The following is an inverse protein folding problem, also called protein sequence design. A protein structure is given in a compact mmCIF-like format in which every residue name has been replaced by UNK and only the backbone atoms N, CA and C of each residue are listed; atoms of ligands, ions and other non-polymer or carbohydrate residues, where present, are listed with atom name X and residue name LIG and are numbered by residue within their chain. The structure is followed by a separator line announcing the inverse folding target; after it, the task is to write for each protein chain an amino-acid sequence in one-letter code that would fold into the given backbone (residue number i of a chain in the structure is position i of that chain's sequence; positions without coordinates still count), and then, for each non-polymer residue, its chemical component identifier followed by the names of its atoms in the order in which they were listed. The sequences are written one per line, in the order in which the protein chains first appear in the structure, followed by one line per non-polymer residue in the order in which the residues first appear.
data_IF_395149131457
#
_entry.id   IF_395149131457
#
_cell.length_a   1.000
_cell.length_b   1.000
_cell.length_c   1.000
_cell.angle_alpha   90.00
_cell.angle_beta   90.00
_cell.angle_gamma   90.00
#
_symmetry.space_group_name_H-M   'P 1'
#
loop_
_entity.id
_entity.type
_entity.pdbx_description
1 polymer ?
#
# COMPACT_ATOMS: atom_id res chain seq x y z
N UNK A 1 11.55 -0.66 19.24
CA UNK A 1 11.27 -1.50 17.47
C UNK A 1 11.88 -1.20 16.83
N UNK A 2 12.07 0.13 16.39
CA UNK A 2 12.91 0.97 15.88
C UNK A 2 14.22 1.23 15.71
N UNK A 3 14.42 1.44 17.22
CA UNK A 3 16.32 1.54 16.80
C UNK A 3 16.38 -0.03 16.68
N UNK A 4 16.22 -1.48 17.58
CA UNK A 4 16.54 -2.52 17.29
C UNK A 4 16.12 -2.83 15.91
N UNK A 5 15.67 -2.10 14.90
CA UNK A 5 15.38 -2.82 13.50
C UNK A 5 16.28 -1.98 12.89
N UNK A 6 16.75 -0.90 13.25
CA UNK A 6 18.02 0.29 12.59
C UNK A 6 19.67 -0.46 12.86
N UNK A 7 19.41 -0.70 14.35
CA UNK A 7 21.02 -1.89 14.96
C UNK A 7 20.82 -2.86 13.73
N UNK A 8 20.11 -3.18 13.75
CA UNK A 8 19.97 -4.77 13.26
C UNK A 8 20.03 -5.07 11.33
N UNK A 9 19.72 -3.75 10.82
CA UNK A 9 20.07 -3.40 9.89
C UNK A 9 21.33 -3.14 9.29
N UNK A 10 21.55 -2.00 10.30
CA UNK A 10 23.08 -1.80 10.22
C UNK A 10 24.45 -2.93 10.08
N UNK A 11 24.36 -3.76 10.99
CA UNK A 11 24.91 -4.55 11.20
C UNK A 11 24.92 -5.90 10.52
N UNK A 12 24.00 -6.33 10.13
CA UNK A 12 23.50 -7.71 8.97
C UNK A 12 23.17 -7.27 7.42
N UNK A 13 23.45 -5.76 7.11
CA UNK A 13 23.39 -5.36 5.95
C UNK A 13 21.54 -5.13 5.41
N UNK A 14 20.93 -5.89 6.00
CA UNK A 14 19.64 -5.80 6.01
C UNK A 14 18.54 -5.86 7.11
N UNK A 15 17.26 -5.96 7.16
CA UNK A 15 16.50 -6.05 8.34
C UNK A 15 14.98 -6.41 8.33
N UNK A 16 13.99 -6.68 8.39
CA UNK A 16 12.75 -6.86 8.39
C UNK A 16 11.69 -6.81 9.33
N UNK A 17 10.57 -5.60 9.50
CA UNK A 17 9.77 -5.95 10.04
C UNK A 17 8.28 -6.64 9.24
N UNK A 18 7.68 -7.43 9.69
CA UNK A 18 6.84 -8.40 9.41
C UNK A 18 5.51 -8.39 10.80
N UNK A 19 4.32 -7.74 10.34
CA UNK A 19 3.36 -7.62 10.95
C UNK A 19 2.02 -8.08 10.60
N UNK A 20 1.11 -8.89 11.10
CA UNK A 20 -0.43 -8.91 10.86
C UNK A 20 -1.17 -9.17 11.30
N UNK A 21 -2.24 -9.51 12.08
CA UNK A 21 -3.40 -9.14 12.51
C UNK A 21 -3.55 -7.57 12.97
N UNK A 22 -3.49 -6.90 11.97
CA UNK A 22 -3.50 -5.59 12.05
C UNK A 22 -5.26 -4.65 11.61
N UNK A 23 -5.38 -3.30 11.76
CA UNK A 23 -6.07 -2.60 11.30
C UNK A 23 -5.02 -1.98 10.07
N UNK A 24 -5.82 -1.04 9.27
CA UNK A 24 -4.88 -0.32 7.65
C UNK A 24 -3.59 -0.08 9.03
N UNK A 25 -2.76 0.13 7.74
CA UNK A 25 -1.74 0.80 8.19
C UNK A 25 -1.02 1.98 8.62
N UNK A 26 -2.41 2.68 7.75
CA UNK A 26 -2.20 4.68 7.62
C UNK A 26 -1.34 4.90 6.47
N UNK A 27 -0.78 6.03 6.66
CA UNK A 27 0.47 6.60 5.91
C UNK A 27 1.50 5.68 5.60
N UNK A 28 2.30 5.26 4.31
CA UNK A 28 3.38 4.36 4.66
C UNK A 28 4.74 4.86 4.71
N UNK A 29 4.50 6.23 4.06
CA UNK A 29 5.40 7.24 3.68
C UNK A 29 6.13 7.50 5.53
N UNK A 30 4.87 7.86 6.40
CA UNK A 30 5.70 8.35 7.91
C UNK A 30 6.78 6.80 8.62
N UNK A 31 6.79 6.09 7.71
CA UNK A 31 7.38 4.83 8.59
C UNK A 31 8.77 4.48 7.41
N UNK A 32 8.54 4.56 6.31
CA UNK A 32 9.80 4.48 5.13
C UNK A 32 10.61 5.90 5.12
N UNK A 33 10.56 6.87 5.78
CA UNK A 33 10.93 8.54 5.70
C UNK A 33 11.70 8.37 7.15
N UNK A 34 10.88 7.53 8.16
CA UNK A 34 11.79 7.83 9.59
C UNK A 34 12.78 6.77 9.10
N UNK A 35 13.12 5.57 8.30
CA UNK A 35 14.12 4.76 8.29
C UNK A 35 15.36 5.21 7.06
N UNK A 36 14.41 6.05 6.57
CA UNK A 36 15.61 6.80 5.64
C UNK A 36 16.54 8.34 6.19
N UNK A 37 15.84 8.97 6.68
CA UNK A 37 16.50 9.88 7.61
C UNK A 37 17.32 8.91 8.85
N UNK A 38 17.21 7.81 9.21
CA UNK A 38 18.14 6.87 9.99
C UNK A 38 19.56 6.27 9.07
N UNK A 39 19.42 6.75 7.68
CA UNK A 39 20.19 6.41 6.91
C UNK A 39 19.93 4.77 6.14
N UNK A 40 19.42 4.50 6.37
CA UNK A 40 18.47 2.93 5.73
C UNK A 40 17.73 3.32 4.28
N UNK A 41 18.05 2.71 3.30
CA UNK A 41 16.50 2.50 2.33
C UNK A 41 15.88 1.87 3.11
N UNK A 42 14.11 1.80 2.89
CA UNK A 42 13.60 1.35 3.18
C UNK A 42 12.12 1.27 2.04
N UNK A 43 11.41 0.28 2.02
CA UNK A 43 10.24 -0.56 1.58
C UNK A 43 9.01 -1.06 2.34
N UNK A 44 8.15 -0.10 2.35
CA UNK A 44 6.75 -0.66 3.08
C UNK A 44 6.05 -0.65 1.89
N UNK A 45 5.14 -2.18 2.60
CA UNK A 45 3.95 -2.68 1.63
C UNK A 45 2.97 -2.72 2.38
N UNK A 46 1.54 -2.56 2.55
CA UNK A 46 0.67 -3.35 3.00
C UNK A 46 -0.81 -3.88 2.54
N UNK A 47 -1.39 -4.21 2.85
CA UNK A 47 -2.97 -4.92 2.21
C UNK A 47 -4.33 -4.14 3.51
N UNK A 48 -5.00 -4.39 2.37
CA UNK A 48 -6.72 -4.21 3.46
C UNK A 48 -7.68 -5.09 2.70
N UNK A 49 -9.02 -4.57 3.37
CA UNK A 49 -10.19 -5.37 2.61
C UNK A 49 -10.40 -5.17 0.97
N UNK A 50 -10.54 -5.79 0.29
CA UNK A 50 -10.86 -5.92 -0.66
C UNK A 50 -11.84 -4.52 -1.57
N UNK A 51 -10.70 -3.99 -2.55
CA UNK A 51 -11.72 -2.47 -2.99
C UNK A 51 -11.65 -2.51 -5.08
N UNK A 52 -10.51 -3.11 -5.24
CA UNK A 52 -9.85 -3.05 -6.69
C UNK A 52 -10.50 -4.51 -7.53
N UNK A 53 -11.13 -3.89 -8.37
CA UNK A 53 -11.06 -4.83 -9.60
C UNK A 53 -9.86 -5.21 -10.53
N UNK A 54 -9.47 -5.81 -10.65
CA UNK A 54 -7.86 -6.31 -11.72
C UNK A 54 -8.53 -6.56 -12.99
N UNK A 55 -8.08 -6.28 -14.37
CA UNK A 55 -8.19 -6.49 -15.65
C UNK A 55 -8.56 -8.43 -15.27
N UNK A 56 -9.67 -8.90 -16.46
CA UNK A 56 -10.55 -10.19 -15.70
C UNK A 56 -11.18 -10.72 -14.93
N UNK A 57 -11.14 -10.26 -13.37
CA UNK A 57 -11.44 -10.52 -12.57
C UNK A 57 -13.08 -9.94 -12.77
N UNK A 58 -14.10 -10.70 -11.85
CA UNK A 58 -15.72 -10.59 -11.82
C UNK A 58 -16.09 -10.04 -10.99
N UNK A 59 -14.82 -9.02 -10.28
CA UNK A 59 -15.38 -8.36 -8.88
C UNK A 59 -13.79 -7.97 -8.01
N UNK A 60 -14.16 -7.48 -6.91
CA UNK A 60 -13.14 -7.13 -6.23
C UNK A 60 -12.23 -8.19 -6.07
N UNK A 61 -11.00 -7.80 -6.20
CA UNK A 61 -9.45 -8.69 -5.62
C UNK A 61 -8.33 -7.98 -4.57
N UNK A 62 -7.69 -7.29 -5.25
CA UNK A 62 -7.42 -6.63 -3.66
C UNK A 62 -7.40 -5.46 -3.36
N UNK A 63 -7.19 -4.88 -2.29
CA UNK A 63 -7.08 -3.67 -1.42
C UNK A 63 -6.47 -2.97 -2.24
N UNK A 64 -6.40 -1.35 -1.93
CA UNK A 64 -5.53 -0.36 -2.87
C UNK A 64 -3.96 -0.99 -3.04
N UNK A 65 -3.86 -1.32 -2.00
CA UNK A 65 -1.92 -2.25 -2.16
C UNK A 65 -1.00 -1.53 -1.94
N UNK A 66 -0.88 0.04 -0.86
CA UNK A 66 -0.13 0.77 -0.96
C UNK A 66 1.82 0.60 -0.80
N UNK A 67 2.21 0.97 -1.86
CA UNK A 67 3.71 0.94 -1.28
C UNK A 67 4.77 1.74 -0.94
N UNK A 68 5.55 2.06 -0.36
CA UNK A 68 6.23 3.45 -0.26
C UNK A 68 7.67 2.98 0.13
N UNK A 69 8.37 3.73 -0.92
CA UNK A 69 10.12 3.80 -0.97
C UNK A 69 10.35 4.81 -0.53
N UNK A 70 11.85 4.58 0.35
CA UNK A 70 12.32 5.82 0.83
C UNK A 70 14.02 5.86 0.92
N UNK A 71 14.92 6.36 0.19
CA UNK A 71 16.26 6.09 0.33
C UNK A 71 16.90 7.60 1.08
N UNK A 72 17.93 7.81 2.08
CA UNK A 72 18.49 8.70 2.49
C UNK A 72 19.31 9.40 1.17
N UNK A 73 19.51 10.44 1.50
CA UNK A 73 20.32 11.65 0.28
C UNK A 73 21.40 12.02 0.69
N UNK A 74 22.28 12.71 0.34
CA UNK A 74 23.61 13.33 0.74
C UNK A 74 23.18 14.77 1.15
N UNK A 75 22.42 15.53 0.38
CA UNK A 75 21.53 16.63 0.93
C UNK A 75 20.64 16.55 1.91
N UNK A 76 20.60 15.81 2.72
CA UNK A 76 19.90 15.59 4.24
C UNK A 76 18.21 15.61 3.61
N UNK A 77 17.73 15.50 2.31
CA UNK A 77 16.53 15.49 1.50
C UNK A 77 16.21 13.63 1.24
N UNK A 78 15.41 13.00 2.05
CA UNK A 78 15.67 11.53 1.66
C UNK A 78 14.69 11.87 -0.21
N UNK A 79 15.02 10.60 -1.01
CA UNK A 79 13.97 10.23 -2.00
C UNK A 79 12.89 9.03 -1.55
N UNK A 80 11.83 9.54 -1.88
CA UNK A 80 10.73 9.57 -1.80
C UNK A 80 9.38 9.14 -2.35
N UNK A 81 8.67 8.12 -2.56
CA UNK A 81 7.44 8.17 -2.83
C UNK A 81 6.46 7.25 -1.67
N UNK A 82 5.17 7.59 -1.62
CA UNK A 82 4.24 6.72 -1.16
C UNK A 82 3.05 6.57 -2.30
N UNK A 83 2.21 5.80 -2.13
CA UNK A 83 1.80 5.43 -3.58
C UNK A 83 0.78 4.59 -3.49
N UNK A 84 -0.48 4.51 -3.30
CA UNK A 84 -1.89 3.21 -3.85
C UNK A 84 -1.49 2.86 -5.11
N UNK A 85 -1.90 1.14 -5.08
CA UNK A 85 -1.27 0.47 -6.35
C UNK A 85 -2.97 1.10 -7.63
N UNK A 86 -3.89 1.33 -6.41
CA UNK A 86 -5.16 2.03 -7.48
C UNK A 86 -5.36 3.03 -8.17
N UNK A 87 -5.90 3.41 -9.06
CA UNK A 87 -5.45 4.58 -9.92
C UNK A 87 -6.22 6.02 -9.22
N UNK A 88 -7.02 5.67 -7.90
CA UNK A 88 -7.37 6.54 -7.07
C UNK A 88 -7.11 5.83 -5.67
N UNK A 89 -7.28 6.65 -4.59
CA UNK A 89 -7.31 6.58 -3.10
C UNK A 89 -8.63 6.59 -2.75
N UNK A 90 -9.17 5.55 -2.27
CA UNK A 90 -10.66 5.51 -1.78
C UNK A 90 -11.39 7.00 -1.29
N UNK A 91 -10.86 7.00 0.04
CA UNK A 91 -11.32 8.59 0.57
C UNK A 91 -11.04 9.23 -0.98
N UNK A 92 -10.77 9.23 -1.53
CA UNK A 92 -10.37 10.80 -2.40
C UNK A 92 -12.10 10.77 -3.49
N UNK A 93 -12.77 9.25 -4.02
CA UNK A 93 -13.75 9.01 -4.01
C UNK A 93 -14.93 9.12 -3.35
N UNK A 94 -14.55 8.70 -2.18
CA UNK A 94 -15.57 8.88 -1.07
C UNK A 94 -15.84 10.41 -0.72
N UNK A 95 -15.01 11.12 -0.59
CA UNK A 95 -15.02 13.02 -0.92
C UNK A 95 -16.18 13.19 -1.81
N UNK A 96 -15.73 13.20 -2.93
CA UNK A 96 -16.14 13.47 -4.39
C UNK A 96 -17.74 12.57 -4.01
N UNK A 97 -18.19 11.86 -3.88
CA UNK A 97 -19.37 11.48 -3.47
C UNK A 97 -20.28 12.12 -2.45
N UNK A 98 -19.76 12.87 -1.15
CA UNK A 98 -20.20 13.05 -0.05
C UNK A 98 -20.15 14.85 -0.28
N UNK A 99 -19.73 15.67 -1.53
CA UNK A 99 -19.86 16.68 -2.26
C UNK A 99 -20.86 16.85 -3.56
N UNK A 100 -21.11 15.70 -3.84
CA UNK A 100 -21.89 15.51 -4.68
C UNK A 100 -20.97 15.83 -6.22
N UNK A 101 -19.92 15.57 -6.32
CA UNK A 101 -18.74 15.78 -7.14
C UNK A 101 -18.52 14.65 -8.04
N UNK A 102 -18.40 14.67 -9.54
CA UNK A 102 -17.75 13.90 -9.97
C UNK A 102 -16.49 13.38 -10.18
N UNK A 103 -16.00 11.89 -10.57
CA UNK A 103 -14.74 12.00 -10.54
C UNK A 103 -13.85 11.51 -12.14
N UNK A 104 -12.78 12.14 -12.41
CA UNK A 104 -12.10 11.30 -13.55
C UNK A 104 -12.04 9.84 -14.11
N UNK A 105 -12.16 10.15 -15.08
CA UNK A 105 -12.37 8.40 -15.71
C UNK A 105 -10.99 7.82 -15.62
N UNK A 106 -11.57 6.38 -15.75
CA UNK A 106 -10.32 5.49 -15.44
C UNK A 106 -10.39 5.37 -13.71
N UNK A 107 -10.37 5.65 -13.04
CA UNK A 107 -10.65 5.81 -11.69
C UNK A 107 -11.30 4.32 -10.95
N UNK A 108 -12.60 4.26 -11.61
CA UNK A 108 -13.38 3.58 -11.07
C UNK A 108 -14.29 2.69 -12.04
N UNK A 109 -14.89 1.84 -11.81
CA UNK A 109 -16.29 1.29 -11.92
C UNK A 109 -17.36 1.34 -11.75
N UNK A 110 -18.57 0.76 -12.02
CA UNK A 110 -19.72 0.58 -11.05
C UNK A 110 -20.03 -0.71 -10.76
N UNK A 111 -21.26 -1.16 -10.31
CA UNK A 111 -21.36 -2.38 -9.80
C UNK A 111 -21.42 -3.20 -10.80
N UNK A 112 -21.68 -2.99 -12.08
CA UNK A 112 -22.10 -3.60 -13.12
C UNK A 112 -20.63 -3.82 -13.69
N UNK A 113 -19.48 -3.64 -13.27
CA UNK A 113 -18.10 -3.54 -13.96
C UNK A 113 -18.00 -2.05 -15.08
N UNK A 114 -18.84 -1.05 -15.44
CA UNK A 114 -18.87 -0.19 -16.77
C UNK A 114 -17.82 0.56 -15.77
N UNK A 115 -16.93 1.25 -16.87
CA UNK A 115 -16.52 2.62 -16.16
C UNK A 115 -17.63 3.50 -16.20
N UNK A 116 -17.34 4.39 -14.76
CA UNK A 116 -18.06 5.63 -14.16
C UNK A 116 -16.91 6.68 -13.72
N UNK A 117 -18.05 7.57 -13.69
CA UNK A 117 -17.43 8.98 -13.57
C UNK A 117 -18.28 9.52 -12.33
N UNK A 118 -19.40 9.04 -11.70
CA UNK A 118 -20.39 9.41 -10.43
C UNK A 118 -19.41 8.37 -9.48
N UNK A 119 -19.40 9.52 -8.69
CA UNK A 119 -18.64 8.53 -7.25
C UNK A 119 -19.59 8.26 -6.76
N UNK A 120 -20.93 8.37 -6.08
CA UNK A 120 -21.99 7.38 -5.28
C UNK A 120 -21.57 5.78 -6.29
N UNK A 121 -22.05 5.58 -7.56
CA UNK A 121 -21.96 4.22 -8.48
C UNK A 121 -20.41 4.22 -8.05
N UNK A 122 -19.73 4.32 -8.11
CA UNK A 122 -18.14 3.95 -7.88
C UNK A 122 -18.08 3.54 -6.74
N UNK A 123 -18.72 4.42 -5.27
CA UNK A 123 -18.39 3.24 -4.02
C UNK A 123 -19.14 1.66 -4.26
N UNK A 124 -20.11 1.76 -4.66
CA UNK A 124 -21.12 0.65 -4.89
C UNK A 124 -20.14 -0.60 -5.67
N UNK A 125 -19.41 0.15 -6.65
CA UNK A 125 -18.55 -0.90 -8.03
C UNK A 125 -16.63 -0.94 -7.08
N UNK A 126 -16.38 -0.58 -7.36
CA UNK A 126 -14.56 -1.09 -7.60
C UNK A 126 -13.80 0.22 -8.33
N UNK A 127 -12.76 0.17 -7.50
CA UNK A 127 -11.62 0.78 -8.00
C UNK A 127 -10.87 -0.14 -9.15
N UNK A 128 -9.89 0.83 -9.75
CA UNK A 128 -9.79 0.40 -10.91
C UNK A 128 -7.61 1.10 -10.44
N UNK A 129 -6.86 -0.43 -11.25
CA UNK A 129 -5.29 -0.45 -10.99
C UNK A 129 -4.78 0.97 -11.72
N UNK A 130 -3.77 1.81 -11.35
CA UNK A 130 -3.01 2.53 -12.04
C UNK A 130 -2.46 1.97 -13.07
N UNK A 131 -2.28 2.53 -14.27
CA UNK A 131 -1.66 2.15 -15.53
C UNK A 131 -2.09 0.84 -16.11
N UNK A 132 -3.34 0.36 -15.05
CA UNK A 132 -4.10 -1.22 -15.96
C UNK A 132 -3.04 -2.34 -15.26
N UNK A 133 -2.72 -3.47 -16.31
CA UNK A 133 -2.27 -4.21 -15.84
C UNK A 133 -0.45 -4.38 -15.19
N UNK A 134 -0.04 -3.29 -15.41
CA UNK A 134 1.45 -2.61 -14.79
C UNK A 134 0.76 -3.08 -13.57
N UNK A 135 -0.12 -1.94 -13.19
CA UNK A 135 -0.31 -1.64 -10.89
C UNK A 135 -0.70 -2.83 -11.11
N UNK A 136 -1.70 -3.36 -11.63
CA UNK A 136 -2.61 -4.94 -10.85
C UNK A 136 -1.02 -5.96 -10.87
N UNK A 137 0.26 -5.92 -11.25
CA UNK A 137 1.13 -6.71 -11.16
C UNK A 137 1.97 -6.31 -10.01
N UNK A 138 1.49 -4.85 -9.85
CA UNK A 138 2.44 -4.65 -8.35
C UNK A 138 1.06 -5.09 -7.50
N UNK A 139 -0.30 -4.78 -7.61
CA UNK A 139 -0.67 -5.17 -6.38
C UNK A 139 -0.28 -6.58 -6.13
N UNK A 140 -0.25 -7.52 -7.17
CA UNK A 140 -0.35 -9.25 -6.97
C UNK A 140 1.16 -9.10 -6.05
N UNK A 141 2.21 -8.36 -6.21
CA UNK A 141 3.67 -8.43 -5.20
C UNK A 141 3.30 -7.86 -4.09
N UNK A 142 2.36 -6.62 -3.73
CA UNK A 142 2.34 -5.93 -2.46
C UNK A 142 1.06 -7.47 -1.64
N UNK A 143 0.25 -7.91 -2.09
CA UNK A 143 -0.63 -8.93 -1.86
C UNK A 143 0.41 -9.90 -1.00
N UNK A 144 1.04 -10.69 -1.74
CA UNK A 144 2.01 -11.31 -1.82
C UNK A 144 2.86 -11.11 -0.54
N UNK A 145 3.32 -10.11 -0.54
CA UNK A 145 4.47 -9.46 0.58
C UNK A 145 3.74 -9.02 1.81
N UNK A 146 2.60 -8.51 1.43
CA UNK A 146 1.91 -8.17 2.99
C UNK A 146 0.63 -8.88 3.68
N UNK A 147 0.44 -9.50 2.54
CA UNK A 147 -1.16 -10.88 3.27
C UNK A 147 -0.15 -11.86 3.51
N UNK A 148 0.92 -12.39 2.24
CA UNK A 148 0.94 -13.81 2.36
C UNK A 148 2.26 -14.29 3.35
N UNK A 149 3.46 -13.38 3.15
CA UNK A 149 4.57 -13.54 3.69
C UNK A 149 4.19 -12.94 5.20
N UNK A 150 3.43 -12.10 5.85
CA UNK A 150 3.31 -12.07 7.17
C UNK A 150 2.45 -12.58 7.86
N UNK A 151 1.68 -13.28 7.46
CA UNK A 151 0.37 -14.34 7.78
C UNK A 151 -0.32 -13.22 7.90
N UNK A 152 -0.66 -12.45 7.35
CA UNK A 152 -2.17 -11.77 7.89
C UNK A 152 -3.62 -12.41 6.72
N UNK A 153 -4.56 -11.78 6.84
CA UNK A 153 -5.41 -12.00 6.01
C UNK A 153 -5.68 -11.41 4.53
N UNK A 154 -5.70 -12.15 3.26
CA UNK A 154 -5.32 -11.63 2.33
C UNK A 154 -6.93 -10.84 1.48
N UNK A 155 -6.52 -10.06 1.28
CA UNK A 155 -7.50 -8.97 1.01
C UNK A 155 -9.26 -9.07 0.73
N UNK A 156 -9.05 -10.45 -0.16
CA UNK A 156 -10.68 -11.23 -0.04
C UNK A 156 -11.41 -11.86 1.41
N UNK A 157 -10.36 -12.23 2.01
CA UNK A 157 -10.50 -12.78 3.39
C UNK A 157 -10.97 -11.65 4.57
N UNK A 158 -10.14 -10.64 4.02
CA UNK A 158 -9.81 -9.61 5.17
C UNK A 158 -11.53 -8.69 5.13
N UNK A 159 -12.54 -8.66 6.35
CA UNK A 159 -13.65 -8.36 6.81
C UNK A 159 -13.38 -6.64 6.58
N UNK A 160 -14.96 -5.70 6.20
CA UNK A 160 -14.64 -4.50 5.93
C UNK A 160 -14.01 -3.91 7.42
N UNK A 161 -13.28 -2.76 7.29
CA UNK A 161 -12.40 -2.01 7.96
C UNK A 161 -12.98 -0.97 8.81
N UNK A 162 -14.69 -0.70 8.02
CA UNK A 162 -15.50 0.70 8.73
C UNK A 162 -17.01 -0.29 8.73
N UNK A 163 -16.55 -1.50 8.76
CA UNK A 163 -18.07 -2.15 10.16
C UNK A 163 -17.42 -3.53 10.58
N UNK A 164 -18.22 -3.51 11.78
CA UNK A 164 -18.55 -4.21 12.82
C UNK A 164 -17.03 -4.40 13.85
N UNK A 165 -16.78 -5.10 14.81
CA UNK A 165 -16.06 -5.19 16.02
C UNK A 165 -14.74 -5.98 15.83
N UNK A 166 -14.58 -6.51 14.74
CA UNK A 166 -13.43 -7.31 14.19
C UNK A 166 -12.59 -6.67 13.66
N UNK A 167 -10.65 -7.10 13.40
CA UNK A 167 -9.91 -6.68 12.93
C UNK A 167 -10.08 -6.87 11.64
N UNK A 168 -9.61 -6.29 11.01
CA UNK A 168 -9.66 -6.95 8.95
C UNK A 168 -8.24 -7.77 9.18
N UNK A 169 -7.42 -7.97 9.54
CA UNK A 169 -6.11 -9.17 10.37
C UNK A 169 -5.56 -8.49 9.36
N UNK A 170 -5.21 -7.34 9.16
CA UNK A 170 -4.67 -6.43 7.55
C UNK A 170 -2.49 -6.83 8.04
N UNK A 171 -1.97 -6.66 6.76
CA UNK A 171 -0.33 -6.99 7.12
C UNK A 171 0.21 -5.86 6.85
N UNK A 172 1.37 -5.67 7.26
CA UNK A 172 2.57 -4.76 6.94
C UNK A 172 3.52 -5.25 6.73
N UNK A 173 4.45 -4.80 5.83
CA UNK A 173 5.90 -5.54 6.02
C UNK A 173 6.52 -4.48 5.44
N UNK A 174 7.50 -4.12 6.06
CA UNK A 174 8.93 -3.10 6.18
C UNK A 174 9.80 -3.57 5.85
N UNK A 175 11.02 -3.51 4.65
CA UNK A 175 11.95 -4.31 4.33
C UNK A 175 13.15 -3.30 4.55
N UNK A 176 14.25 -3.17 5.00
CA UNK A 176 14.93 -2.11 5.21
C UNK A 176 16.46 -2.81 4.96
N UNK A 177 17.48 -1.77 4.20
CA UNK A 177 18.33 -2.15 3.54
C UNK A 177 19.32 -1.10 4.25
N UNK A 178 20.48 -1.02 4.31
CA UNK A 178 22.23 -0.29 5.11
C UNK A 178 22.70 -0.26 3.84
N UNK A 179 23.03 0.76 3.28
CA UNK A 179 23.40 0.60 1.41
C UNK A 179 25.01 1.20 2.11
N UNK A 180 25.24 1.29 3.10
CA UNK A 180 27.00 1.76 3.67
C UNK A 180 27.59 0.15 3.64
N UNK A 181 26.63 -0.74 3.90
CA UNK A 181 26.93 -2.73 3.97
C UNK A 181 27.34 -2.75 2.70
N UNK A 182 26.81 -2.18 1.21
CA UNK A 182 27.03 -2.70 0.29
C UNK A 182 28.14 -1.83 -0.85
N UNK A 183 27.56 -0.64 -0.29
CA UNK A 183 28.98 -0.07 -0.80
C UNK A 183 29.05 1.51 -0.67
N UNK A 184 30.54 1.65 -0.18
CA UNK A 184 31.00 2.93 0.90
C UNK A 184 30.88 4.03 0.41
N UNK A 185 30.33 3.81 -0.71
CA UNK A 185 30.71 5.81 -1.93
C UNK A 185 29.01 5.65 -2.35
N UNK A 186 28.00 5.17 -1.17
CA UNK A 186 26.62 5.46 -1.13
C UNK A 186 25.93 6.69 -0.84
N UNK A 187 25.83 7.80 -1.47
CA UNK A 187 24.93 9.02 -1.08
C UNK A 187 23.87 9.28 -1.26
#
# INVERSE_FOLDING_TARGET
CFDSLCHAAHANGMATLSQCNSFTSGELGDYTLRFAQAGLIALAVANGPALVAVPGAKGKTYSTNPLSFSAPSADGIPLMFDQACSAAAFVNIAHAASTGSDIPDGWAVDQQGNGTRNALAALSGALLPFGGHRGANLMLMVEVLAAGLTGANWSLDAPAFNQGNQTPGCGLLILLLAPAFFSSGFE
#
